data_IF_433640704450
#
_entry.id   IF_433640704450
#
_cell.length_a   1.000
_cell.length_b   1.000
_cell.length_c   1.000
_cell.angle_alpha   90.00
_cell.angle_beta   90.00
_cell.angle_gamma   90.00
#
_symmetry.space_group_name_H-M   'P 1'
#
loop_
_entity.id
_entity.type
_entity.pdbx_description
1 polymer ?
#
# COMPACT_ATOMS: atom_id res chain seq x y z
N UNK A 1 31.72 41.54 47.29
CA UNK A 1 30.65 40.58 47.56
C UNK A 1 30.09 40.47 46.43
N UNK A 2 30.10 39.33 45.17
CA UNK A 2 29.11 39.09 44.15
C UNK A 2 29.23 37.72 43.86
N UNK A 3 28.34 36.56 44.63
CA UNK A 3 28.06 35.49 44.29
C UNK A 3 27.24 35.50 43.07
N UNK A 4 27.23 34.93 41.72
CA UNK A 4 26.95 34.95 40.72
C UNK A 4 26.46 33.30 40.54
N UNK A 5 25.04 32.48 40.82
CA UNK A 5 25.33 31.65 40.68
C UNK A 5 25.49 30.66 38.99
N UNK A 6 26.38 29.50 39.12
CA UNK A 6 26.00 28.86 37.76
C UNK A 6 24.72 28.25 37.17
N UNK A 7 23.88 28.73 36.67
CA UNK A 7 22.96 27.65 36.33
C UNK A 7 23.36 26.67 35.47
N UNK A 8 22.84 25.48 35.82
CA UNK A 8 23.10 24.21 34.74
C UNK A 8 22.65 23.95 34.03
N UNK A 9 23.47 24.07 33.01
CA UNK A 9 22.63 24.12 31.44
C UNK A 9 22.73 22.59 30.98
N UNK A 10 21.53 22.78 31.07
CA UNK A 10 21.00 21.00 31.31
C UNK A 10 21.30 19.97 29.55
N UNK A 11 22.29 19.52 29.84
CA UNK A 11 22.55 18.36 28.88
C UNK A 11 21.19 17.84 27.85
N UNK A 12 21.06 19.21 26.73
CA UNK A 12 19.84 17.97 26.30
C UNK A 12 20.64 17.39 24.72
N UNK A 13 20.36 15.71 25.46
CA UNK A 13 20.54 14.88 24.21
C UNK A 13 19.70 15.44 23.39
N UNK A 14 20.07 16.31 22.57
CA UNK A 14 19.51 16.22 21.08
C UNK A 14 19.62 14.97 20.26
N UNK A 15 17.70 14.86 20.17
CA UNK A 15 16.98 13.43 19.98
C UNK A 15 18.11 13.01 18.56
N UNK A 16 19.28 12.61 18.37
CA UNK A 16 19.49 12.00 17.12
C UNK A 16 18.57 10.91 16.69
N UNK A 17 17.86 10.86 15.57
CA UNK A 17 17.10 9.72 14.85
C UNK A 17 17.26 8.52 15.43
N UNK A 18 16.38 7.79 16.27
CA UNK A 18 16.43 6.22 16.68
C UNK A 18 16.57 5.47 14.80
N UNK A 19 17.43 4.97 14.84
CA UNK A 19 17.43 3.72 13.45
C UNK A 19 16.31 2.81 13.48
N UNK A 20 15.87 2.35 12.62
CA UNK A 20 14.72 1.39 12.34
C UNK A 20 14.47 0.22 13.48
N UNK A 21 16.16 -0.64 13.24
CA UNK A 21 15.84 -1.78 14.46
C UNK A 21 16.14 -1.19 16.19
N UNK A 22 16.22 -0.28 16.06
CA UNK A 22 16.22 0.45 17.45
C UNK A 22 14.57 0.78 17.95
N UNK A 23 14.17 1.12 16.89
CA UNK A 23 12.44 1.44 17.16
C UNK A 23 11.71 0.27 17.23
N UNK A 24 12.09 -0.68 16.57
CA UNK A 24 11.68 -2.17 16.62
C UNK A 24 11.88 -2.71 17.94
N UNK A 25 12.99 -2.60 18.07
CA UNK A 25 13.28 -3.36 19.33
C UNK A 25 12.64 -2.59 20.94
N UNK A 26 12.80 -1.08 20.63
CA UNK A 26 11.66 -0.85 21.61
C UNK A 26 10.72 -0.93 21.97
N UNK A 27 9.53 -0.86 20.58
CA UNK A 27 7.93 -1.32 20.49
C UNK A 27 7.71 -2.89 20.78
N UNK A 28 8.54 -3.76 20.20
CA UNK A 28 8.59 -5.11 20.68
C UNK A 28 9.12 -5.19 22.08
N UNK A 29 10.11 -4.82 23.21
CA UNK A 29 9.87 -4.66 24.45
C UNK A 29 8.34 -3.76 25.19
N UNK A 30 8.20 -2.75 24.94
CA UNK A 30 6.99 -2.29 25.11
C UNK A 30 5.67 -3.31 24.77
N UNK A 31 5.23 -3.21 24.00
CA UNK A 31 4.13 -4.45 23.64
C UNK A 31 5.00 -5.52 24.65
N UNK A 32 5.78 -6.76 24.91
CA UNK A 32 5.89 -8.00 25.90
C UNK A 32 5.58 -7.31 26.87
N UNK A 33 6.42 -5.93 27.57
CA UNK A 33 6.23 -5.88 29.34
C UNK A 33 4.45 -5.41 29.35
N UNK A 34 3.42 -5.17 28.81
CA UNK A 34 2.50 -4.72 28.79
C UNK A 34 1.31 -6.29 28.48
N UNK A 35 2.08 -7.66 28.38
CA UNK A 35 1.37 -8.89 27.99
C UNK A 35 0.45 -8.02 26.69
N UNK A 36 0.86 -7.67 25.59
CA UNK A 36 -0.17 -7.25 25.19
C UNK A 36 0.14 -8.49 23.33
N UNK A 37 -0.95 -9.25 23.25
CA UNK A 37 -0.40 -10.14 21.95
C UNK A 37 0.09 -9.97 20.74
N UNK A 38 1.23 -9.76 19.80
CA UNK A 38 1.21 -9.08 18.37
C UNK A 38 2.19 -10.32 17.75
N UNK A 39 2.86 -9.90 16.79
CA UNK A 39 3.66 -10.64 15.57
C UNK A 39 4.81 -9.76 15.09
N UNK A 40 5.55 -9.99 14.98
CA UNK A 40 6.90 -8.69 14.10
C UNK A 40 6.16 -9.53 12.27
N UNK A 41 6.31 -8.49 11.79
CA UNK A 41 5.47 -8.46 10.25
C UNK A 41 6.15 -8.26 9.19
N UNK A 42 5.79 -8.22 8.16
CA UNK A 42 6.12 -7.18 6.99
C UNK A 42 7.47 -7.21 6.65
N UNK A 43 8.32 -6.38 6.01
CA UNK A 43 10.01 -6.48 5.81
C UNK A 43 10.59 -7.21 6.65
N UNK A 44 10.73 -6.67 8.14
CA UNK A 44 11.51 -7.12 9.32
C UNK A 44 11.21 -8.99 9.41
N UNK A 45 9.60 -9.05 9.54
CA UNK A 45 9.84 -10.39 9.71
C UNK A 45 10.14 -11.79 8.59
N UNK A 46 10.78 -10.69 7.24
CA UNK A 46 11.09 -11.79 6.70
C UNK A 46 12.55 -11.68 6.46
N UNK A 47 13.47 -10.66 6.92
CA UNK A 47 14.71 -10.48 7.48
C UNK A 47 15.12 -11.25 8.51
N UNK A 48 13.65 -11.51 9.75
CA UNK A 48 14.34 -12.42 10.86
C UNK A 48 14.03 -14.07 10.29
N UNK A 49 13.51 -14.27 9.18
CA UNK A 49 13.44 -16.03 8.41
C UNK A 49 14.88 -15.94 7.62
N UNK A 50 15.13 -15.04 7.38
CA UNK A 50 16.76 -15.19 6.45
C UNK A 50 16.74 -14.40 5.31
N UNK A 51 15.60 -13.63 5.34
CA UNK A 51 15.74 -12.30 3.67
C UNK A 51 16.36 -11.68 3.73
N UNK A 52 16.26 -10.28 2.55
CA UNK A 52 16.77 -9.31 2.65
C UNK A 52 16.91 -8.54 3.77
N UNK A 53 17.95 -7.51 4.64
CA UNK A 53 17.55 -6.49 5.01
C UNK A 53 16.80 -5.24 4.98
N UNK A 54 15.66 -5.15 5.54
CA UNK A 54 14.79 -3.71 5.04
C UNK A 54 15.67 -2.71 5.50
N UNK A 55 14.84 -1.55 4.64
CA UNK A 55 15.16 -0.01 4.29
C UNK A 55 14.09 0.47 5.11
N UNK A 56 13.23 0.15 5.28
CA UNK A 56 12.15 1.07 5.13
C UNK A 56 11.28 0.46 6.69
N UNK A 57 9.75 0.75 6.73
CA UNK A 57 9.22 1.07 8.07
C UNK A 57 9.28 -0.35 8.84
N UNK A 58 8.69 -0.08 9.91
CA UNK A 58 8.53 -1.99 11.43
C UNK A 58 7.29 -1.73 11.48
N UNK A 59 6.66 -3.10 10.73
CA UNK A 59 5.34 -4.12 11.03
C UNK A 59 5.05 -4.11 12.14
N UNK A 60 4.16 -4.63 13.19
CA UNK A 60 3.28 -4.98 14.00
C UNK A 60 2.42 -5.77 13.51
N UNK A 61 2.02 -7.14 13.48
CA UNK A 61 0.52 -7.23 13.82
C UNK A 61 0.51 -7.45 14.78
N UNK A 62 -0.76 -6.78 15.38
CA UNK A 62 -1.77 -7.04 16.48
C UNK A 62 -3.15 -7.08 16.09
N UNK A 63 -3.92 -7.54 17.10
CA UNK A 63 -5.67 -7.41 16.95
C UNK A 63 -6.07 -6.51 16.65
N UNK A 64 -7.04 -6.17 15.84
CA UNK A 64 -8.30 -5.07 16.78
C UNK A 64 -8.29 -4.43 17.56
N UNK A 65 -8.79 -5.43 18.82
CA UNK A 65 -9.41 -4.89 20.30
C UNK A 65 -7.80 -4.54 20.81
N UNK A 66 -6.80 -5.38 20.77
CA UNK A 66 -5.38 -4.97 21.59
C UNK A 66 -4.98 -3.76 21.11
N UNK A 67 -5.40 -2.87 19.75
CA UNK A 67 -4.73 -2.08 18.94
C UNK A 67 -5.00 -0.83 19.88
N UNK A 68 -5.94 -0.31 20.66
CA UNK A 68 -6.54 0.59 21.26
C UNK A 68 -5.41 0.94 22.73
N UNK A 69 -5.06 -0.33 23.29
CA UNK A 69 -3.97 -0.27 24.62
C UNK A 69 -2.40 -0.79 24.10
N UNK A 70 -2.42 -1.13 22.83
CA UNK A 70 -1.39 -0.90 22.49
C UNK A 70 -0.68 0.92 22.23
N UNK A 71 -1.48 1.25 21.53
CA UNK A 71 -1.39 2.37 21.56
C UNK A 71 -1.14 3.54 22.66
N UNK A 72 -2.04 3.26 23.87
CA UNK A 72 -1.92 3.92 25.29
C UNK A 72 -0.10 3.58 25.58
N UNK A 73 0.14 2.35 25.71
CA UNK A 73 1.18 1.76 26.30
C UNK A 73 2.96 1.94 25.47
N UNK A 74 2.61 2.13 24.20
CA UNK A 74 3.60 2.94 23.61
C UNK A 74 3.58 4.54 23.35
N UNK A 75 2.00 5.03 23.41
CA UNK A 75 2.13 6.83 24.05
C UNK A 75 3.06 6.95 25.81
N UNK A 76 2.55 5.97 26.22
CA UNK A 76 3.53 6.11 27.63
C UNK A 76 4.58 6.08 27.78
N UNK A 77 5.02 5.23 27.00
CA UNK A 77 7.06 5.07 26.47
C UNK A 77 7.29 6.12 25.60
N UNK A 78 6.74 6.67 25.41
CA UNK A 78 6.69 8.12 24.47
C UNK A 78 6.99 8.20 23.08
N UNK A 79 6.36 7.16 22.69
CA UNK A 79 5.84 7.10 21.18
C UNK A 79 4.74 8.43 21.01
N UNK A 80 4.83 8.64 19.63
CA UNK A 80 3.55 9.35 19.22
C UNK A 80 2.68 8.74 18.12
N UNK A 81 1.66 8.97 19.04
CA UNK A 81 0.49 8.27 17.93
C UNK A 81 0.54 8.87 16.58
N UNK A 82 0.06 8.46 15.79
CA UNK A 82 -1.14 9.41 14.47
C UNK A 82 -2.51 8.17 14.19
N UNK A 83 -3.47 9.03 14.06
CA UNK A 83 -4.55 8.18 13.69
C UNK A 83 -4.64 8.60 11.81
N UNK A 84 -4.19 7.24 11.49
CA UNK A 84 -4.53 7.58 9.59
C UNK A 84 -5.69 7.28 8.92
N UNK A 85 -5.80 7.78 7.99
CA UNK A 85 -7.66 7.53 7.20
C UNK A 85 -7.27 6.00 6.80
N UNK A 86 -6.63 5.31 6.94
CA UNK A 86 -6.41 4.20 7.17
C UNK A 86 -7.37 2.63 7.63
N UNK A 87 -8.31 2.24 7.34
CA UNK A 87 -9.01 1.56 8.01
C UNK A 87 -8.88 0.30 8.50
N UNK A 88 -7.19 0.14 8.47
CA UNK A 88 -6.54 -1.48 8.39
C UNK A 88 -5.30 -1.64 9.20
N UNK A 89 -4.83 -0.03 9.38
CA UNK A 89 -3.47 0.18 10.82
C UNK A 89 -3.83 1.07 11.20
N UNK A 90 -3.28 1.58 12.43
CA UNK A 90 -2.92 2.73 13.23
C UNK A 90 -1.18 2.81 13.01
N UNK A 91 -0.78 4.03 13.45
CA UNK A 91 0.93 4.35 13.36
C UNK A 91 1.21 5.27 14.46
N UNK A 92 2.24 4.58 14.84
CA UNK A 92 3.07 5.37 16.11
C UNK A 92 4.59 5.92 15.38
N UNK A 93 5.27 6.71 15.78
CA UNK A 93 6.53 7.49 15.87
C UNK A 93 7.32 7.42 16.85
N UNK A 94 8.59 6.63 16.37
CA UNK A 94 9.58 6.86 17.13
C UNK A 94 10.88 8.21 17.15
N UNK A 95 10.67 9.10 17.15
CA UNK A 95 10.94 9.82 16.75
C UNK A 95 10.67 10.35 15.13
N UNK A 96 11.53 10.23 14.26
CA UNK A 96 11.52 10.11 12.86
C UNK A 96 11.01 8.82 12.43
N UNK A 97 10.90 7.44 13.14
CA UNK A 97 10.95 6.49 12.28
C UNK A 97 9.34 5.88 12.66
N UNK A 98 8.88 5.83 11.83
CA UNK A 98 7.01 5.50 11.33
C UNK A 98 7.13 3.87 11.97
N UNK A 99 6.55 3.48 12.58
CA UNK A 99 6.26 1.62 12.89
C UNK A 99 4.64 1.92 12.74
N UNK A 100 4.07 0.78 12.01
CA UNK A 100 2.48 0.23 11.76
C UNK A 100 2.04 -0.88 12.79
N UNK A 101 0.86 -0.47 13.16
CA UNK A 101 0.24 -1.80 14.06
C UNK A 101 -0.99 -2.05 13.04
N UNK A 102 -0.72 -3.02 12.25
CA UNK A 102 -1.22 -3.62 11.28
C UNK A 102 -2.49 -4.44 12.45
N UNK A 103 -3.69 -4.43 12.19
CA UNK A 103 -4.91 -4.85 12.04
C UNK A 103 -5.73 -5.69 11.15
N UNK A 104 -6.08 -5.17 10.00
CA UNK A 104 -6.36 -5.82 8.97
C UNK A 104 -5.52 -6.47 7.66
N UNK A 105 -4.25 -6.92 7.19
CA UNK A 105 -3.59 -7.11 6.91
C UNK A 105 -4.59 -7.68 5.60
N UNK A 106 -4.15 -6.82 4.12
CA UNK A 106 -4.87 -7.61 2.82
C UNK A 106 -6.40 -7.81 3.28
N UNK A 107 -7.46 -6.31 3.80
CA UNK A 107 -8.67 -7.06 4.31
C UNK A 107 -9.21 -7.96 4.97
N UNK A 108 -8.09 -8.95 6.07
CA UNK A 108 -8.30 -9.59 6.59
C UNK A 108 -8.01 -9.69 8.50
N UNK A 109 -8.84 -9.52 9.30
CA UNK A 109 -8.76 -9.54 10.68
C UNK A 109 -7.38 -10.07 11.16
N UNK A 110 -6.29 -9.53 11.75
CA UNK A 110 -5.09 -10.45 12.48
C UNK A 110 -6.10 -10.96 13.62
N UNK A 111 -5.78 -12.31 13.36
CA UNK A 111 -6.18 -13.52 14.26
C UNK A 111 -5.88 -14.44 15.44
N UNK A 112 -6.72 -14.54 16.78
CA UNK A 112 -5.84 -14.89 17.75
C UNK A 112 -4.50 -16.44 17.05
N UNK A 113 -5.44 -17.33 16.11
CA UNK A 113 -4.76 -18.16 15.80
C UNK A 113 -3.42 -17.94 14.69
N UNK A 114 -3.63 -16.50 13.53
CA UNK A 114 -2.38 -16.41 13.42
C UNK A 114 -1.22 -16.20 14.16
N UNK A 115 -1.54 -15.00 15.54
CA UNK A 115 -0.67 -14.52 16.02
C UNK A 115 0.21 -16.11 17.06
N UNK A 116 -1.02 -16.75 16.83
CA UNK A 116 -0.15 -18.50 17.71
C UNK A 116 0.33 -19.00 17.05
N UNK A 117 0.52 -18.65 15.55
CA UNK A 117 1.49 -19.63 14.28
C UNK A 117 2.73 -18.93 14.62
N UNK A 118 3.04 -17.76 14.88
CA UNK A 118 3.93 -17.12 15.36
C UNK A 118 5.09 -17.67 15.58
N UNK A 119 6.57 -17.87 15.17
CA UNK A 119 7.86 -18.46 15.95
C UNK A 119 8.41 -17.47 16.90
N UNK A 120 8.88 -17.69 17.80
CA UNK A 120 9.53 -17.26 18.73
C UNK A 120 11.15 -17.19 18.67
N UNK A 121 11.56 -15.82 17.94
CA UNK A 121 13.08 -15.60 17.14
C UNK A 121 13.80 -14.73 17.65
N UNK A 122 14.59 -14.69 17.52
CA UNK A 122 15.83 -13.55 18.15
C UNK A 122 16.05 -12.30 17.09
N UNK A 123 15.94 -11.45 17.17
CA UNK A 123 16.05 -10.37 16.12
C UNK A 123 16.41 -8.91 17.21
N UNK A 124 17.87 -8.77 15.98
CA UNK A 124 18.70 -7.74 16.36
C UNK A 124 18.71 -7.71 17.91
N UNK A 125 18.86 -9.28 18.51
CA UNK A 125 19.21 -9.89 20.10
C UNK A 125 18.08 -9.45 21.16
N UNK A 126 16.52 -9.04 20.50
CA UNK A 126 15.39 -9.18 21.06
C UNK A 126 14.90 -10.46 21.12
N UNK A 127 14.48 -10.95 21.81
CA UNK A 127 13.28 -12.08 21.37
C UNK A 127 11.88 -12.07 21.44
N UNK A 128 11.75 -12.24 20.04
CA UNK A 128 9.72 -11.59 19.89
C UNK A 128 9.28 -12.64 19.06
N UNK A 129 7.84 -12.97 19.23
CA UNK A 129 7.23 -13.47 18.21
C UNK A 129 7.53 -12.94 16.66
N UNK A 130 7.29 -13.89 16.09
CA UNK A 130 7.64 -13.29 14.41
C UNK A 130 6.63 -14.08 13.21
N UNK A 131 5.53 -13.30 12.52
CA UNK A 131 4.64 -13.47 11.69
C UNK A 131 5.33 -15.42 11.07
N UNK A 132 4.20 -16.34 10.85
CA UNK A 132 4.45 -17.51 10.10
C UNK A 132 4.99 -17.38 8.59
N UNK A 133 5.83 -18.11 8.68
CA UNK A 133 6.64 -17.86 6.89
C UNK A 133 5.74 -18.14 5.68
N UNK A 134 4.50 -18.92 6.16
CA UNK A 134 3.42 -19.04 5.47
C UNK A 134 2.58 -18.08 5.17
N UNK A 135 1.85 -17.24 6.33
CA UNK A 135 1.06 -16.42 6.91
C UNK A 135 1.69 -15.10 5.79
N UNK A 136 2.77 -14.83 6.18
CA UNK A 136 3.66 -13.72 5.56
C UNK A 136 3.61 -14.05 4.09
N UNK A 137 3.68 -14.68 3.36
CA UNK A 137 3.73 -14.64 1.95
C UNK A 137 2.24 -15.18 1.39
N UNK A 138 1.37 -15.35 2.10
CA UNK A 138 -0.37 -14.93 1.91
C UNK A 138 -0.46 -13.81 1.71
N UNK A 139 -0.21 -12.83 2.68
CA UNK A 139 -0.34 -11.16 2.82
C UNK A 139 0.81 -11.21 1.59
N UNK A 140 1.93 -10.96 1.52
CA UNK A 140 3.00 -10.21 0.40
C UNK A 140 2.09 -10.75 -0.72
N UNK A 141 1.53 -11.95 -1.54
CA UNK A 141 1.04 -11.94 -2.44
C UNK A 141 -0.24 -11.78 -2.87
N UNK A 142 -1.32 -11.65 -1.68
CA UNK A 142 -2.78 -10.59 -1.73
C UNK A 142 -2.49 -9.41 -1.69
N UNK A 143 -1.11 -8.88 -1.29
CA UNK A 143 -0.76 -7.23 -1.90
C UNK A 143 -0.40 -6.82 -2.96
N UNK A 144 -0.23 -7.84 -4.08
CA UNK A 144 0.17 -7.41 -5.31
C UNK A 144 -1.24 -6.94 -6.08
N UNK A 145 -0.77 -5.85 -6.73
CA UNK A 145 -1.92 -5.64 -7.60
C UNK A 145 -1.57 -5.13 -8.80
N UNK A 146 -2.54 -4.18 -9.98
CA UNK A 146 -2.05 -3.78 -11.29
C UNK A 146 -0.71 -2.96 -10.57
N UNK A 147 -0.79 -2.17 -9.56
CA UNK A 147 0.51 -0.92 -9.77
C UNK A 147 1.22 -1.14 -9.51
N UNK A 148 1.07 -2.01 -8.14
CA UNK A 148 1.85 -2.99 -7.15
C UNK A 148 2.56 -4.10 -7.39
N UNK A 149 2.91 -4.85 -8.09
CA UNK A 149 3.57 -6.16 -9.19
C UNK A 149 4.97 -6.61 -9.35
N UNK A 150 5.79 -5.71 -8.70
CA UNK A 150 7.17 -6.35 -8.52
C UNK A 150 7.56 -7.52 -8.29
N UNK A 151 7.78 -9.09 -9.17
CA UNK A 151 8.19 -10.26 -8.63
C UNK A 151 9.69 -9.78 -8.74
N UNK A 152 10.33 -8.68 -8.99
CA UNK A 152 12.25 -8.49 -8.47
C UNK A 152 12.35 -8.71 -6.91
N UNK A 153 11.07 -7.86 -6.02
CA UNK A 153 11.27 -8.22 -4.57
C UNK A 153 10.82 -9.17 -4.34
N UNK A 154 9.90 -9.90 -4.56
CA UNK A 154 8.96 -11.42 -4.32
C UNK A 154 10.15 -12.37 -4.79
N UNK A 155 10.31 -12.73 -5.92
CA UNK A 155 11.80 -14.32 -6.06
C UNK A 155 12.81 -14.14 -5.29
N UNK A 156 13.45 -13.68 -4.49
CA UNK A 156 14.84 -13.18 -3.61
C UNK A 156 14.13 -13.70 -2.12
N UNK A 157 12.87 -12.99 -1.78
CA UNK A 157 12.20 -13.19 -0.32
C UNK A 157 11.58 -14.94 -0.75
N UNK A 158 11.15 -14.89 -1.66
CA UNK A 158 10.96 -16.80 -2.27
C UNK A 158 12.25 -17.81 -1.76
N UNK A 159 13.23 -17.08 -2.57
CA UNK A 159 14.47 -18.14 -2.42
C UNK A 159 15.11 -18.10 -1.28
N UNK A 160 14.85 -17.29 0.00
CA UNK A 160 15.24 -17.08 1.15
C UNK A 160 14.67 -18.19 2.16
N UNK A 161 13.03 -18.02 2.10
CA UNK A 161 12.18 -18.27 2.87
C UNK A 161 11.46 -19.77 2.57
N UNK A 162 11.90 -20.38 1.17
CA UNK A 162 11.20 -21.56 0.75
C UNK A 162 10.62 -22.91 1.33
N UNK A 163 12.31 -23.64 2.91
CA UNK A 163 11.68 -24.18 2.78
C UNK A 163 11.11 -24.11 4.72
N UNK A 164 10.47 -22.61 4.84
CA UNK A 164 9.35 -22.58 6.16
C UNK A 164 7.94 -22.68 5.77
N UNK A 165 7.49 -22.84 4.51
CA UNK A 165 6.46 -22.60 3.68
C UNK A 165 5.90 -23.32 3.40
N UNK A 166 4.46 -23.44 4.04
CA UNK A 166 3.63 -24.50 3.48
C UNK A 166 3.05 -24.18 2.08
N UNK A 167 3.87 -24.22 0.78
CA UNK A 167 3.26 -24.17 -0.67
C UNK A 167 1.66 -23.87 -0.92
N UNK A 168 1.53 -25.56 -0.33
CA UNK A 168 0.39 -25.86 -0.66
C UNK A 168 -1.45 -25.26 0.07
N UNK A 169 -0.83 -24.65 1.31
CA UNK A 169 -1.81 -23.92 1.64
C UNK A 169 -2.04 -22.11 1.11
N UNK A 170 -0.36 -21.66 0.85
CA UNK A 170 -0.26 -20.09 -0.21
C UNK A 170 -1.44 -20.58 -1.29
N UNK A 171 -0.80 -21.56 -2.06
CA UNK A 171 -1.70 -21.91 -3.34
C UNK A 171 -3.17 -21.98 -3.07
N UNK A 172 -3.88 -22.52 -2.03
CA UNK A 172 -5.11 -22.29 -2.22
C UNK A 172 -5.23 -21.18 -1.36
N UNK A 173 -4.69 -20.57 -0.46
CA UNK A 173 -5.41 -18.74 0.36
C UNK A 173 -5.29 -17.78 -0.54
N UNK A 174 -4.37 -18.29 -2.21
CA UNK A 174 -4.10 -16.74 -2.79
C UNK A 174 -4.68 -17.16 -4.37
N UNK A 175 -5.50 -17.87 -4.61
CA UNK A 175 -5.86 -19.04 -5.42
C UNK A 175 -7.11 -17.95 -6.43
N UNK A 176 -7.12 -16.85 -6.08
CA UNK A 176 -8.25 -15.85 -6.73
C UNK A 176 -7.70 -14.55 -6.84
N UNK A 177 -6.08 -14.41 -6.66
CA UNK A 177 -5.20 -13.41 -7.21
C UNK A 177 -4.68 -13.74 -8.39
N UNK A 178 -4.81 -13.55 -9.49
CA UNK A 178 -4.11 -13.33 -10.47
C UNK A 178 -2.57 -13.18 -10.42
N UNK A 179 -2.38 -12.40 -9.86
CA UNK A 179 -1.04 -11.68 -9.58
C UNK A 179 0.00 -12.74 -8.56
N UNK A 180 -1.01 -13.23 -7.57
CA UNK A 180 -0.61 -14.38 -6.54
C UNK A 180 0.15 -15.80 -7.76
N UNK A 181 -0.93 -15.98 -8.31
CA UNK A 181 -0.75 -16.91 -9.61
C UNK A 181 0.19 -16.93 -10.23
N UNK A 182 0.50 -15.70 -10.94
CA UNK A 182 1.59 -15.18 -11.92
C UNK A 182 3.01 -15.32 -10.85
N UNK A 183 3.37 -15.11 -9.50
CA UNK A 183 4.30 -15.48 -8.87
C UNK A 183 4.68 -16.32 -8.75
N UNK A 184 3.88 -17.49 -8.24
CA UNK A 184 3.43 -18.44 -7.88
C UNK A 184 4.32 -19.52 -9.21
N UNK A 185 3.48 -19.26 -10.46
CA UNK A 185 4.10 -19.87 -11.61
C UNK A 185 5.84 -19.70 -11.91
N UNK A 186 6.16 -18.55 -11.67
CA UNK A 186 7.45 -18.10 -12.32
C UNK A 186 8.39 -18.49 -11.11
N UNK A 187 8.20 -19.07 -9.34
CA UNK A 187 8.94 -19.26 -8.76
C UNK A 187 8.89 -20.77 -9.23
N UNK A 188 7.49 -21.57 -9.64
CA UNK A 188 7.52 -23.04 -9.69
C UNK A 188 8.81 -23.69 -11.24
N UNK A 189 8.50 -22.40 -12.37
CA UNK A 189 9.44 -22.58 -13.09
C UNK A 189 10.82 -22.39 -13.24
N UNK A 190 11.11 -21.90 -12.68
CA UNK A 190 12.46 -21.42 -11.78
C UNK A 190 12.66 -22.31 -10.25
N UNK A 191 11.86 -23.31 -10.30
CA UNK A 191 12.24 -24.56 -9.42
C UNK A 191 13.12 -24.05 -7.80
N UNK A 192 11.86 -22.85 -7.76
CA UNK A 192 12.25 -22.24 -6.27
C UNK A 192 11.47 -22.70 -5.08
N UNK A 193 10.36 -23.18 -5.44
CA UNK A 193 9.04 -24.14 -4.76
C UNK A 193 8.78 -25.32 -5.94
N UNK A 194 7.82 -25.88 -5.27
CA UNK A 194 7.55 -27.45 -5.56
C UNK A 194 6.65 -27.02 -6.45
N UNK A 195 7.07 -27.78 -7.64
CA UNK A 195 5.25 -27.25 -8.80
C UNK A 195 3.77 -27.76 -8.42
N UNK A 196 3.05 -27.13 -8.89
CA UNK A 196 2.09 -28.05 -8.06
C UNK A 196 1.86 -29.22 -8.87
N UNK A 197 1.12 -30.38 -8.69
CA UNK A 197 1.48 -32.06 -8.42
C UNK A 197 0.94 -32.05 -9.93
N UNK A 198 1.58 -32.23 -11.17
CA UNK A 198 1.12 -32.18 -11.91
C UNK A 198 0.45 -33.61 -12.78
N UNK A 199 -0.57 -33.47 -12.98
CA UNK A 199 -0.87 -34.56 -13.86
C UNK A 199 -0.55 -34.55 -15.08
N UNK A 200 0.88 -35.74 -14.86
CA UNK A 200 1.56 -35.66 -15.97
C UNK A 200 1.68 -34.71 -17.13
N UNK A 201 2.54 -34.08 -17.44
CA UNK A 201 2.73 -32.67 -18.21
C UNK A 201 2.86 -33.60 -19.86
N UNK A 202 2.18 -33.89 -20.41
CA UNK A 202 2.59 -34.91 -21.96
C UNK A 202 3.80 -33.75 -22.23
N UNK A 203 4.85 -34.41 -22.49
CA UNK A 203 6.34 -33.88 -22.94
C UNK A 203 6.19 -32.60 -23.76
N UNK A 204 6.58 -31.55 -24.05
CA UNK A 204 6.64 -30.28 -25.08
C UNK A 204 6.68 -31.66 -25.97
N UNK A 205 5.99 -31.09 -27.25
CA UNK A 205 6.18 -31.30 -28.60
C UNK A 205 7.52 -31.14 -29.09
N UNK A 206 8.43 -32.06 -29.64
CA UNK A 206 9.76 -31.71 -29.89
C UNK A 206 9.53 -30.56 -30.83
N UNK A 207 11.11 -29.64 -31.28
CA UNK A 207 11.30 -28.37 -31.60
C UNK A 207 10.76 -28.58 -32.60
N UNK A 208 10.36 -27.43 -33.05
CA UNK A 208 9.43 -27.32 -34.97
C UNK A 208 11.26 -27.49 -35.57
N UNK A 209 11.07 -28.51 -36.58
CA UNK A 209 11.99 -28.72 -36.97
C UNK A 209 12.40 -27.67 -38.38
N UNK A 210 13.20 -26.69 -38.47
CA UNK A 210 13.72 -25.92 -39.75
C UNK A 210 13.86 -26.69 -40.93
N UNK A 211 12.55 -26.93 -41.62
CA UNK A 211 12.25 -26.71 -43.14
C UNK A 211 13.21 -26.29 -44.02
N UNK A 212 14.45 -26.63 -44.35
CA UNK A 212 15.06 -26.23 -45.52
C UNK A 212 13.80 -26.16 -46.87
N UNK A 213 13.20 -24.97 -46.71
CA UNK A 213 11.98 -24.82 -48.02
C UNK A 213 12.35 -23.79 -48.54
N UNK A 214 13.17 -23.54 -49.87
CA UNK A 214 13.10 -22.40 -50.13
C UNK A 214 11.88 -21.53 -50.55
N UNK A 215 11.54 -19.94 -50.71
CA UNK A 215 10.11 -19.71 -50.72
C UNK A 215 10.77 -19.08 -52.85
N UNK A 216 10.67 -19.71 -54.14
CA UNK A 216 10.14 -19.18 -54.83
C UNK A 216 9.51 -18.22 -55.08
N UNK A 217 9.85 -16.96 -55.27
CA UNK A 217 8.71 -15.71 -55.77
C UNK A 217 7.89 -16.47 -57.20
N UNK A 218 6.86 -16.40 -57.18
CA UNK A 218 6.15 -16.52 -58.55
C UNK A 218 5.03 -15.48 -58.60
N UNK A 219 5.62 -14.84 -59.54
CA UNK A 219 4.70 -13.36 -59.99
C UNK A 219 3.72 -13.72 -61.25
N UNK A 220 2.16 -13.45 -60.90
CA UNK A 220 0.86 -13.25 -61.73
C UNK A 220 -0.33 -13.91 -60.81
N UNK A 221 -1.20 -12.99 -61.02
CA UNK A 221 -1.48 -11.41 -61.92
C UNK A 221 -2.86 -11.52 -61.52
N UNK A 222 -3.40 -10.28 -61.72
CA UNK A 222 -4.67 -9.14 -61.79
C UNK A 222 -6.05 -9.91 -62.02
N UNK A 223 -6.51 -10.09 -60.96
CA UNK A 223 -8.15 -9.54 -61.43
C UNK A 223 -9.41 -9.60 -60.15
N UNK A 224 -9.86 -8.28 -60.09
CA UNK A 224 -11.28 -8.29 -59.20
C UNK A 224 -12.29 -8.81 -59.31
N UNK A 225 -13.39 -8.34 -58.37
CA UNK A 225 -15.05 -8.31 -58.18
C UNK A 225 -14.64 -9.54 -57.00
N UNK A 226 -15.96 -9.71 -56.25
CA UNK A 226 -17.03 -8.85 -56.19
C UNK A 226 -16.96 -8.62 -54.47
N UNK A 227 -18.28 -8.09 -53.86
CA UNK A 227 -18.97 -7.65 -52.33
C UNK A 227 -19.98 -8.99 -52.28
N UNK A 228 -20.38 -9.47 -51.21
CA UNK A 228 -21.43 -10.13 -51.22
C UNK A 228 -21.87 -11.45 -50.58
N UNK A 229 -22.11 -11.77 -49.72
CA UNK A 229 -22.42 -13.23 -49.29
C UNK A 229 -22.87 -13.56 -47.93
N UNK A 230 -23.82 -13.05 -47.46
CA UNK A 230 -24.61 -13.47 -45.76
C UNK A 230 -24.42 -14.87 -45.64
N UNK A 231 -24.64 -15.18 -44.02
CA UNK A 231 -24.89 -16.38 -43.57
C UNK A 231 -25.69 -15.83 -42.03
N UNK A 232 -26.49 -16.04 -41.37
CA UNK A 232 -27.51 -17.01 -41.35
C UNK A 232 -27.15 -17.21 -39.62
N UNK A 233 -28.16 -16.55 -39.02
CA UNK A 233 -27.85 -16.48 -37.57
C UNK A 233 -28.79 -18.04 -36.80
N UNK A 234 -28.18 -18.21 -36.27
CA UNK A 234 -29.94 -19.83 -35.93
C UNK A 234 -30.39 -19.11 -34.56
N UNK A 235 -31.79 -19.10 -34.23
CA UNK A 235 -32.69 -18.60 -33.48
C UNK A 235 -33.53 -19.65 -32.43
N UNK A 236 -33.10 -19.65 -31.41
CA UNK A 236 -34.19 -19.95 -30.39
C UNK A 236 -35.28 -20.31 -30.60
N UNK A 237 -35.97 -21.38 -30.17
CA UNK A 237 -37.10 -21.25 -30.32
C UNK A 237 -38.01 -21.35 -28.73
N UNK A 238 -38.69 -20.31 -28.42
CA UNK A 238 -39.62 -20.55 -26.95
C UNK A 238 -41.11 -21.39 -27.31
N UNK A 239 -41.31 -22.12 -26.51
CA UNK A 239 -42.43 -22.66 -26.30
C UNK A 239 -43.14 -22.53 -24.87
N UNK A 240 -44.52 -22.20 -24.95
CA UNK A 240 -45.21 -21.89 -23.59
C UNK A 240 -45.60 -23.63 -22.97
N UNK A 241 -46.17 -23.71 -21.97
CA UNK A 241 -47.11 -24.42 -21.51
C UNK A 241 -48.03 -23.67 -20.10
N UNK A 242 -49.10 -23.89 -19.94
CA UNK A 242 -49.82 -22.82 -19.28
C UNK A 242 -50.56 -24.15 -18.49
N UNK A 243 -51.09 -23.98 -16.87
CA UNK A 243 -52.22 -24.15 -16.26
C UNK A 243 -52.57 -25.42 -15.60
N UNK A 244 -52.25 -25.59 -14.21
CA UNK A 244 -53.68 -26.50 -13.69
C UNK A 244 -53.60 -27.49 -12.41
N UNK A 245 -54.36 -26.67 -11.60
CA UNK A 245 -54.88 -27.36 -10.18
C UNK A 245 -53.49 -27.59 -9.16
N UNK A 246 -54.01 -27.29 -7.98
CA UNK A 246 -54.79 -27.28 -6.88
C UNK A 246 -55.56 -28.21 -5.95
N UNK A 247 -54.75 -28.47 -4.95
CA UNK A 247 -55.23 -28.64 -3.53
C UNK A 247 -54.72 -28.40 -1.86
N UNK A 248 -54.33 -28.16 -1.22
CA UNK A 248 -55.48 -27.79 -0.23
C UNK A 248 -55.35 -27.52 1.03
N UNK A 249 -55.54 -26.74 2.10
CA UNK A 249 -55.75 -26.32 3.54
C UNK A 249 -54.40 -25.78 4.18
N UNK A 250 -55.05 -23.80 4.66
CA UNK A 250 -55.43 -23.96 5.49
C UNK A 250 -55.29 -24.24 7.10
N UNK A 251 -54.83 -23.43 8.44
CA UNK A 251 -55.07 -22.33 8.16
C UNK A 251 -54.49 -21.20 9.04
N UNK A 252 -54.93 -19.56 8.90
CA UNK A 252 -54.86 -18.64 10.09
C UNK A 252 -53.73 -18.95 11.38
N UNK A 253 -53.31 -17.27 11.91
CA UNK A 253 -53.87 -15.81 11.05
C UNK A 253 -53.07 -14.42 11.83
N UNK A 254 -52.98 -13.79 11.34
CA UNK A 254 -53.32 -12.06 12.16
C UNK A 254 -51.80 -11.49 13.20
N UNK A 255 -52.23 -10.61 12.60
CA UNK A 255 -52.14 -8.95 12.08
C UNK A 255 -51.94 -7.92 12.80
N UNK A 256 -51.72 -6.85 11.61
CA UNK A 256 -51.03 -5.46 12.01
C UNK A 256 -50.29 -4.75 13.00
N UNK A 257 -49.49 -4.10 12.55
CA UNK A 257 -49.39 -2.77 12.40
C UNK A 257 -49.47 -1.93 13.43
N UNK A 258 -48.41 -0.70 13.48
CA UNK A 258 -48.92 0.81 13.75
C UNK A 258 -48.10 0.69 15.24
N UNK A 259 -47.24 2.38 15.27
CA UNK A 259 -47.03 3.16 16.14
C UNK A 259 -46.93 2.91 17.33
N UNK A 260 -45.67 4.19 17.48
CA UNK A 260 -45.05 4.79 19.07
C UNK A 260 -46.13 5.37 19.53
N UNK A 261 -46.12 5.50 21.19
CA UNK A 261 -46.22 6.93 21.79
C UNK A 261 -45.73 7.07 22.36
N UNK A 262 -45.52 8.68 22.48
CA UNK A 262 -44.91 9.80 23.88
C UNK A 262 -45.33 9.49 25.10
N UNK A 263 -44.45 9.60 25.96
CA UNK A 263 -44.69 10.57 27.70
C UNK A 263 -46.08 10.46 28.07
N UNK A 264 -45.59 9.55 29.18
CA UNK A 264 -46.52 10.54 30.52
C UNK A 264 -45.48 10.34 31.84
N UNK A 265 -46.05 11.99 32.60
CA UNK A 265 -45.28 12.47 33.51
C UNK A 265 -46.22 12.33 34.93
N UNK A 266 -45.92 13.18 35.51
CA UNK A 266 -46.36 14.06 36.90
C UNK A 266 -45.69 13.33 38.25
N UNK A 267 -45.24 14.03 39.23
CA UNK A 267 -46.16 15.62 39.47
C UNK A 267 -44.72 16.05 40.87
N UNK A 268 -44.43 16.84 41.59
CA UNK A 268 -45.57 18.56 41.40
C UNK A 268 -44.79 19.75 42.18
N UNK A 269 -44.69 20.67 42.28
CA UNK A 269 -44.42 22.06 42.68
C UNK A 269 -43.27 22.53 43.43
N UNK A 270 -42.94 23.66 43.44
CA UNK A 270 -43.79 25.08 43.71
C UNK A 270 -43.34 26.34 43.77
N UNK A 271 -43.68 27.34 43.13
CA UNK A 271 -43.62 28.79 43.50
C UNK A 271 -42.15 29.36 43.93
N UNK A 272 -41.96 30.99 43.61
CA UNK A 272 -42.83 31.45 43.10
C UNK A 272 -41.57 33.51 42.99
N UNK A 273 -42.18 34.12 42.19
CA UNK A 273 -41.47 35.84 42.01
C UNK A 273 -40.12 36.21 41.88
N UNK A 274 -40.38 36.89 40.88
CA UNK A 274 -39.73 38.16 41.10
C UNK A 274 -40.36 39.83 41.70
N UNK A 275 -39.79 40.72 40.41
CA UNK A 275 -39.01 41.36 39.63
C UNK A 275 -38.05 42.49 39.52
N UNK A 276 -37.38 43.18 38.77
CA UNK A 276 -36.56 44.19 39.29
C UNK A 276 -36.68 45.52 39.65
N UNK A 277 -36.44 47.35 39.17
CA UNK A 277 -35.82 47.34 38.03
C UNK A 277 -35.00 48.51 37.66
N UNK A 278 -34.37 49.38 36.38
CA UNK A 278 -33.93 50.27 36.32
C UNK A 278 -32.40 50.97 36.86
N UNK A 279 -31.43 52.04 35.97
CA UNK A 279 -31.40 51.82 34.48
C UNK A 279 -31.10 53.55 34.49
N UNK A 280 -30.19 53.62 33.90
CA UNK A 280 -28.89 54.92 33.15
C UNK A 280 -27.76 54.58 32.92
N UNK A 281 -27.39 55.28 31.55
CA UNK A 281 -26.57 55.64 31.11
C UNK A 281 -24.80 55.68 31.60
N UNK A 282 -24.51 55.15 30.10
CA UNK A 282 -23.68 56.11 29.33
C UNK A 282 -22.50 56.06 29.05
N UNK A 283 -21.45 56.32 28.26
CA UNK A 283 -19.66 56.31 27.63
C UNK A 283 -18.85 55.60 27.55
N UNK A 284 -18.41 55.09 26.48
CA UNK A 284 -17.69 54.64 25.54
C UNK A 284 -16.35 54.69 25.60
N UNK A 285 -15.59 53.35 25.41
CA UNK A 285 -13.89 53.56 25.47
C UNK A 285 -13.51 51.77 24.98
N UNK A 286 -13.15 52.58 23.63
CA UNK A 286 -12.11 51.39 23.41
C UNK A 286 -11.83 49.82 22.79
N UNK A 287 -11.16 49.59 22.02
CA UNK A 287 -10.17 48.36 20.92
C UNK A 287 -11.40 47.22 20.42
N UNK A 288 -11.20 47.75 19.15
CA UNK A 288 -11.49 46.70 17.95
C UNK A 288 -11.53 45.20 18.50
N UNK A 289 -11.86 44.17 18.51
CA UNK A 289 -11.92 43.22 18.19
C UNK A 289 -11.47 41.99 17.23
N UNK A 290 -10.38 42.46 16.27
CA UNK A 290 -9.64 42.21 15.35
C UNK A 290 -9.82 40.26 15.78
N UNK A 291 -10.15 39.53 14.59
CA UNK A 291 -9.90 38.38 14.76
C UNK A 291 -8.81 37.80 14.76
N UNK A 292 -8.19 36.70 15.68
CA UNK A 292 -6.88 35.89 15.44
C UNK A 292 -7.53 34.50 15.04
N UNK A 293 -7.05 34.81 13.74
CA UNK A 293 -7.24 33.19 12.38
C UNK A 293 -5.99 33.23 12.50
N UNK A 294 -4.84 33.09 13.41
CA UNK A 294 -4.08 32.59 13.17
C UNK A 294 -3.45 30.83 13.62
N UNK A 295 -4.19 30.21 13.36
CA UNK A 295 -4.24 28.76 13.53
C UNK A 295 -4.37 27.76 12.34
N UNK A 296 -3.24 28.09 10.89
CA UNK A 296 -2.89 27.30 10.44
C UNK A 296 -1.56 27.11 10.74
N UNK A 297 -1.43 25.82 11.20
CA UNK A 297 -0.25 25.20 11.90
C UNK A 297 0.84 25.31 10.23
N UNK A 298 1.85 25.75 11.01
CA UNK A 298 3.59 25.19 9.95
C UNK A 298 3.41 23.67 10.00
N UNK A 299 3.18 22.95 8.91
CA UNK A 299 3.23 21.98 8.11
C UNK A 299 4.45 21.42 7.98
N UNK A 300 4.77 20.78 8.49
CA UNK A 300 6.89 20.19 8.67
C UNK A 300 7.03 20.40 7.29
N UNK A 301 8.22 20.83 7.03
CA UNK A 301 8.80 21.36 5.44
C UNK A 301 8.81 19.70 5.16
N UNK A 302 9.32 18.58 5.96
CA UNK A 302 9.84 17.19 5.57
C UNK A 302 8.49 16.74 4.83
N UNK A 303 6.90 16.54 5.97
CA UNK A 303 5.67 16.36 5.32
C UNK A 303 5.09 16.85 3.93
N UNK A 304 4.98 18.21 4.08
CA UNK A 304 5.36 19.17 2.81
C UNK A 304 5.63 18.52 1.26
N UNK A 305 7.11 17.94 1.58
CA UNK A 305 7.88 17.74 0.42
C UNK A 305 7.61 16.21 0.28
N UNK A 306 7.18 15.34 1.10
CA UNK A 306 6.88 13.92 1.09
C UNK A 306 5.85 13.97 0.19
N UNK A 307 4.28 14.82 0.60
CA UNK A 307 3.33 14.83 -0.33
C UNK A 307 3.44 15.44 -1.53
N UNK A 308 4.27 16.07 -2.00
CA UNK A 308 5.28 16.90 -3.25
C UNK A 308 5.99 15.29 -3.65
N UNK A 309 6.89 14.63 -2.95
CA UNK A 309 7.31 13.45 -3.65
C UNK A 309 6.28 12.63 -4.62
N UNK A 310 5.15 12.34 -3.64
CA UNK A 310 4.00 11.12 -3.56
C UNK A 310 3.59 11.94 -4.80
N UNK A 311 2.80 13.20 -5.78
CA UNK A 311 2.00 13.64 -6.59
C UNK A 311 3.46 13.94 -7.68
N UNK A 312 4.70 13.81 -7.43
CA UNK A 312 5.26 13.68 -8.56
C UNK A 312 5.60 12.38 -8.71
N UNK A 313 5.86 11.31 -8.33
CA UNK A 313 6.03 10.48 -8.67
C UNK A 313 4.86 9.32 -9.68
N UNK A 314 3.70 9.83 -8.66
CA UNK A 314 2.51 9.68 -9.73
C UNK A 314 1.97 10.24 -10.56
N UNK A 315 2.70 11.48 -11.04
CA UNK A 315 2.52 12.42 -12.07
C UNK A 315 3.80 11.80 -13.19
N UNK A 316 4.78 11.39 -13.08
CA UNK A 316 6.11 10.86 -13.82
C UNK A 316 4.66 9.11 -14.15
N UNK A 317 4.64 8.62 -13.30
CA UNK A 317 3.89 7.11 -13.85
C UNK A 317 2.84 7.48 -14.82
N UNK A 318 1.58 8.28 -14.63
CA UNK A 318 0.53 8.81 -15.17
C UNK A 318 0.86 9.61 -16.87
N UNK A 319 2.14 10.43 -17.04
CA UNK A 319 2.66 10.98 -18.19
C UNK A 319 2.90 10.06 -19.51
N UNK A 320 1.78 10.57 -20.68
CA UNK A 320 2.15 9.24 -21.85
C UNK A 320 3.70 9.41 -21.69
N UNK A 321 4.30 10.85 -22.15
CA UNK A 321 5.79 10.79 -22.54
C UNK A 321 6.64 10.08 -21.47
N UNK A 322 6.33 9.96 -20.38
CA UNK A 322 6.81 8.90 -19.28
C UNK A 322 6.91 7.25 -19.73
N UNK A 323 5.86 7.57 -18.37
CA UNK A 323 5.43 5.93 -18.19
C UNK A 323 5.82 5.15 -17.85
N UNK A 324 6.84 5.20 -16.51
CA UNK A 324 7.70 4.53 -16.18
C UNK A 324 7.92 4.72 -14.63
N UNK A 325 7.37 3.42 -13.92
CA UNK A 325 7.13 2.98 -12.68
C UNK A 325 8.56 3.17 -11.97
N UNK A 326 9.36 2.85 -12.67
CA UNK A 326 10.88 2.74 -11.74
C UNK A 326 11.63 3.93 -11.28
N UNK A 327 10.74 4.63 -11.38
CA UNK A 327 11.54 6.34 -10.99
C UNK A 327 11.12 6.50 -10.07
N UNK A 328 12.47 6.81 -8.93
CA UNK A 328 12.43 7.14 -7.56
C UNK A 328 12.12 8.78 -7.47
N UNK A 329 11.76 9.48 -6.79
CA UNK A 329 11.66 11.01 -6.83
C UNK A 329 11.75 11.06 -5.08
N UNK A 330 12.20 12.53 -5.11
CA UNK A 330 13.14 12.57 -3.53
C UNK A 330 12.91 14.30 -3.60
N UNK A 331 12.28 14.75 -2.50
CA UNK A 331 12.57 15.98 -2.26
C UNK A 331 12.63 16.77 -1.00
N UNK A 332 13.73 17.71 -1.16
CA UNK A 332 14.55 17.85 -0.15
C UNK A 332 14.91 19.51 0.26
N UNK A 333 14.50 20.28 1.14
CA UNK A 333 14.42 21.90 0.86
C UNK A 333 13.81 22.65 -0.37
N UNK A 334 12.53 21.93 -0.80
CA UNK A 334 12.17 22.19 -1.96
C UNK A 334 12.88 21.96 -3.25
N UNK A 335 13.49 20.88 -3.37
CA UNK A 335 14.65 20.67 -4.69
C UNK A 335 14.01 19.67 -4.95
N UNK A 336 13.91 18.91 -6.28
CA UNK A 336 13.46 17.90 -6.58
C UNK A 336 14.88 16.66 -6.95
N UNK A 337 14.96 15.62 -6.80
CA UNK A 337 15.84 14.56 -7.06
C UNK A 337 15.25 13.48 -7.94
N UNK A 338 15.43 13.15 -8.87
CA UNK A 338 14.76 11.88 -9.59
C UNK A 338 15.77 10.91 -10.24
N UNK A 339 15.68 9.52 -9.37
CA UNK A 339 16.95 8.60 -9.99
C UNK A 339 15.85 7.58 -10.76
N UNK A 340 16.68 6.55 -11.69
CA UNK A 340 16.17 5.41 -11.97
C UNK A 340 16.86 5.61 -13.36
N UNK A 341 16.09 4.43 -14.19
CA UNK A 341 16.36 3.87 -15.64
C UNK A 341 15.47 4.76 -16.14
N UNK A 342 15.53 4.63 -17.48
CA UNK A 342 14.29 4.60 -19.17
C UNK A 342 14.90 4.03 -20.27
N UNK A 343 13.64 3.47 -20.49
CA UNK A 343 14.26 2.65 -21.56
C UNK A 343 14.75 3.55 -23.26
N UNK A 344 14.72 5.18 -23.03
CA UNK A 344 14.98 6.45 -24.34
C UNK A 344 15.36 7.20 -23.70
N UNK A 345 16.48 8.21 -25.02
CA UNK A 345 16.69 9.81 -24.32
C UNK A 345 15.75 10.54 -24.21
N UNK A 346 14.60 9.97 -24.73
CA UNK A 346 13.05 11.04 -25.26
C UNK A 346 12.23 10.82 -23.89
N UNK A 347 12.39 9.79 -23.69
CA UNK A 347 11.38 9.62 -22.18
C UNK A 347 12.28 10.57 -20.84
N UNK A 348 13.85 10.33 -20.73
CA UNK A 348 14.58 10.75 -20.02
C UNK A 348 14.41 12.05 -20.19
N UNK A 349 14.43 12.80 -21.20
CA UNK A 349 14.27 13.86 -21.95
C UNK A 349 13.19 14.65 -21.05
N UNK A 350 11.99 14.01 -21.14
CA UNK A 350 10.52 13.85 -20.73
C UNK A 350 10.15 14.10 -19.43
N UNK A 351 11.09 13.48 -18.32
CA UNK A 351 10.85 13.22 -17.06
C UNK A 351 11.25 14.65 -16.39
N UNK A 352 12.18 15.54 -17.00
CA UNK A 352 12.70 17.06 -16.75
C UNK A 352 11.70 17.83 -17.27
N UNK A 353 11.15 17.75 -18.21
CA UNK A 353 9.82 18.63 -18.69
C UNK A 353 8.49 18.41 -17.60
N UNK A 354 8.00 17.61 -17.21
CA UNK A 354 6.95 16.99 -16.68
C UNK A 354 7.05 17.24 -15.33
N UNK A 355 8.09 17.17 -14.67
CA UNK A 355 8.89 17.82 -13.16
C UNK A 355 8.57 19.25 -13.35
N UNK A 356 8.92 20.00 -14.88
CA UNK A 356 9.12 21.62 -15.14
C UNK A 356 7.76 21.88 -14.82
N UNK A 357 7.12 21.03 -15.58
CA UNK A 357 5.58 21.13 -15.84
C UNK A 357 4.53 21.45 -14.35
N UNK A 358 5.10 20.30 -13.38
CA UNK A 358 4.04 20.06 -12.40
C UNK A 358 4.58 20.87 -11.11
N UNK A 359 5.99 21.60 -10.74
CA UNK A 359 6.50 21.91 -9.99
C UNK A 359 7.15 23.02 -10.36
N UNK A 360 6.39 24.01 -11.10
CA UNK A 360 7.05 25.65 -11.46
C UNK A 360 7.89 26.06 -10.76
N UNK A 361 9.20 26.38 -10.93
CA UNK A 361 9.99 27.09 -10.25
C UNK A 361 11.08 26.56 -9.13
N UNK A 362 10.70 25.06 -8.75
CA UNK A 362 11.44 24.25 -8.15
C UNK A 362 12.88 23.77 -8.95
N UNK A 363 14.13 23.71 -8.29
CA UNK A 363 15.01 22.84 -8.49
C UNK A 363 14.66 21.47 -9.22
N UNK A 364 15.17 21.39 -10.66
CA UNK A 364 15.30 19.77 -10.72
C UNK A 364 16.69 19.28 -10.88
N UNK A 365 16.64 17.85 -10.07
CA UNK A 365 18.39 16.87 -10.42
C UNK A 365 17.92 15.88 -11.22
N UNK A 366 18.16 15.90 -12.33
CA UNK A 366 17.88 14.37 -13.54
C UNK A 366 19.24 13.90 -13.11
N UNK A 367 18.96 12.12 -12.42
CA UNK A 367 20.00 11.51 -12.60
C UNK A 367 19.98 10.08 -13.17
N UNK A 368 17.97 10.30 -13.83
CA UNK A 368 17.54 9.16 -14.96
C UNK A 368 18.88 8.50 -15.36
N UNK A 369 19.29 7.17 -16.06
CA UNK A 369 20.05 6.84 -16.37
C UNK A 369 19.40 6.12 -17.74
N UNK A 370 19.83 5.99 -18.91
CA UNK A 370 19.41 5.01 -20.16
C UNK A 370 19.25 3.30 -20.18
N UNK A 371 18.73 2.60 -20.23
CA UNK A 371 18.98 1.44 -20.10
C UNK A 371 19.60 0.96 -21.47
N UNK A 372 20.77 0.82 -21.38
CA UNK A 372 21.86 0.45 -22.77
C UNK A 372 21.46 -1.04 -23.38
N UNK A 373 20.12 -0.97 -24.40
CA UNK A 373 20.18 -1.64 -25.18
C UNK A 373 21.49 -0.77 -26.44
N UNK A 374 22.63 -1.84 -26.62
CA UNK A 374 23.28 -1.25 -28.20
C UNK A 374 22.11 -1.38 -29.14
N UNK A 375 21.60 -1.20 -29.81
CA UNK A 375 20.78 -1.63 -31.31
C UNK A 375 21.90 -0.38 -32.19
N UNK A 376 22.88 -1.97 -32.82
CA UNK A 376 23.60 -1.24 -33.92
C UNK A 376 23.02 -1.19 -35.19
N UNK A 377 22.06 0.05 -34.98
CA UNK A 377 21.82 0.24 -36.26
C UNK A 377 21.67 2.19 -36.74
N UNK A 378 23.44 2.68 -36.33
CA UNK A 378 23.61 4.45 -36.90
C UNK A 378 25.05 4.04 -37.07
N UNK A 379 25.44 3.49 -38.59
CA UNK A 379 26.81 3.19 -38.42
C UNK A 379 27.39 3.53 -39.97
N UNK A 380 26.37 4.31 -40.77
CA UNK A 380 25.96 4.68 -42.26
C UNK A 380 25.53 6.12 -42.35
N UNK A 381 26.01 6.98 -41.04
CA UNK A 381 25.58 8.63 -41.15
C UNK A 381 27.02 9.38 -41.25
N UNK A 382 28.28 8.93 -41.29
CA UNK A 382 29.81 9.21 -41.47
C UNK A 382 30.49 9.49 -42.36
N UNK A 383 29.26 10.48 -43.77
CA UNK A 383 30.25 10.76 -45.03
C UNK A 383 29.68 12.18 -45.51
N UNK A 384 29.72 13.05 -44.99
CA UNK A 384 29.92 14.35 -45.76
C UNK A 384 31.07 15.10 -45.60
N UNK A 385 31.40 16.11 -46.84
CA UNK A 385 32.34 16.05 -46.73
C UNK A 385 32.95 17.62 -46.60
N UNK A 386 33.92 18.29 -46.56
CA UNK A 386 34.62 19.09 -45.95
C UNK A 386 35.10 19.92 -47.55
N UNK A 387 34.03 21.15 -47.50
CA UNK A 387 34.24 22.28 -48.48
C UNK A 387 34.04 23.23 -48.39
#
# INVERSE_FOLDING_TARGET
MHHRAQAGTGCGMELAPRGLRESLKRVAVTLKEADIPFALGGSYACWARGGPEPVHDVDFMLREEDVPRAVEVLAAAGLRPVDPPEDWLTKVFDGEVLVDLIHHPVGRAVTSQMLERSSEMSVDSVRMPVLDATDWFEMTLLALEERYCDLARVLPMIRAMREQVDWDQVRRSTAASPFAEAALLVAARLNLIPPVDAAPVAARPAGIAASDGGIALSTAGQRGATFGGRAEGRRVQGGRAEGGGAEGGRAEGGGAERQAPEGIGLRAGKEDDGPGPEGKSGLSAESGRAGRTDLAGELDLTEADEYLAGELHERLAEDPRVAELGLEVVVVDGRILVEGEVATDARRRAVAEVLAEAAPGRLVRNEVTITGRATAVDETARVETIS
#
